data_IF_913059891382
#
_entry.id   IF_913059891382
#
_cell.length_a   1.000
_cell.length_b   1.000
_cell.length_c   1.000
_cell.angle_alpha   90.00
_cell.angle_beta   90.00
_cell.angle_gamma   90.00
#
_symmetry.space_group_name_H-M   'P 1'
#
loop_
_entity.id
_entity.type
_entity.pdbx_description
1 polymer ?
#
# COMPACT_ATOMS: atom_id res chain seq x y z
N UNK A 1 -15.28 6.77 4.74
CA UNK A 1 -15.33 6.95 3.32
C UNK A 1 -14.24 7.75 2.66
N UNK A 2 -14.91 9.30 2.78
CA UNK A 2 -14.08 10.33 1.99
C UNK A 2 -12.74 10.49 2.59
N UNK A 3 -12.57 10.39 3.35
CA UNK A 3 -10.70 9.73 4.33
C UNK A 3 -10.19 9.16 3.84
N UNK A 4 -10.78 7.42 3.85
CA UNK A 4 -9.95 6.78 3.19
C UNK A 4 -9.63 6.78 1.22
N UNK A 5 -10.64 7.33 0.72
CA UNK A 5 -10.14 7.35 -0.47
C UNK A 5 -9.27 8.75 -0.86
N UNK A 6 -8.97 9.82 0.32
CA UNK A 6 -8.10 10.52 -0.34
C UNK A 6 -6.86 9.98 0.17
N UNK A 7 -6.75 9.01 1.30
CA UNK A 7 -5.48 8.47 1.99
C UNK A 7 -5.18 7.81 0.52
N UNK A 8 -5.89 6.91 -0.13
CA UNK A 8 -5.33 5.86 -1.18
C UNK A 8 -4.93 6.46 -2.34
N UNK A 9 -5.78 7.71 -2.63
CA UNK A 9 -5.15 8.60 -3.87
C UNK A 9 -3.48 9.21 -3.31
N UNK A 10 -3.16 9.64 -1.47
CA UNK A 10 -1.74 9.63 -1.35
C UNK A 10 -1.02 8.63 -1.42
N UNK A 11 -1.41 7.01 -1.08
CA UNK A 11 -0.38 6.11 -1.24
C UNK A 11 0.04 6.13 -2.77
N UNK A 12 -1.11 5.85 -3.48
CA UNK A 12 -0.91 5.78 -5.29
C UNK A 12 -0.22 6.69 -5.71
N UNK A 13 -0.21 7.77 -5.38
CA UNK A 13 1.06 8.68 -5.98
C UNK A 13 2.14 8.42 -5.09
N UNK A 14 2.36 7.91 -4.69
CA UNK A 14 3.34 7.41 -3.21
C UNK A 14 4.47 6.05 -3.41
N UNK A 15 3.87 4.96 -4.78
CA UNK A 15 3.91 4.05 -4.83
C UNK A 15 4.88 4.30 -6.51
N UNK A 16 5.41 5.29 -7.31
CA UNK A 16 5.21 5.12 -8.46
C UNK A 16 7.53 5.50 -8.41
N UNK A 17 7.97 5.47 -7.35
CA UNK A 17 9.03 6.09 -7.03
C UNK A 17 9.84 4.94 -6.65
N UNK A 18 10.52 3.97 -7.81
CA UNK A 18 11.78 3.02 -7.98
C UNK A 18 11.72 1.86 -7.85
N UNK A 19 11.60 1.14 -8.78
CA UNK A 19 12.16 -0.40 -8.96
C UNK A 19 13.18 -0.46 -10.20
N UNK A 20 14.69 0.35 -9.84
CA UNK A 20 15.76 0.03 -10.46
C UNK A 20 17.38 0.09 -9.63
N UNK A 21 17.05 -1.17 -8.78
CA UNK A 21 18.35 -1.14 -8.01
C UNK A 21 19.24 -2.12 -8.97
N UNK A 22 20.60 -1.81 -9.17
CA UNK A 22 21.57 -2.41 -9.51
C UNK A 22 22.80 -3.12 -8.28
N UNK A 23 22.83 -4.20 -9.02
CA UNK A 23 23.68 -5.03 -8.21
C UNK A 23 24.77 -4.11 -7.41
N UNK A 24 25.11 -3.48 -5.91
CA UNK A 24 26.33 -3.35 -5.79
C UNK A 24 27.48 -4.00 -5.40
N UNK A 25 28.86 -3.88 -4.98
CA UNK A 25 29.79 -4.46 -4.38
C UNK A 25 29.84 -4.17 -2.76
N UNK A 26 30.17 -5.07 -2.08
CA UNK A 26 30.13 -4.47 -0.80
C UNK A 26 30.85 -3.89 0.12
N UNK A 27 30.50 -2.36 0.51
CA UNK A 27 31.07 -1.63 1.21
C UNK A 27 30.52 -1.93 2.66
N UNK A 28 30.83 -1.64 3.57
CA UNK A 28 30.72 -1.26 5.00
C UNK A 28 29.56 -0.60 5.29
N UNK A 29 28.90 -0.62 4.69
CA UNK A 29 27.40 0.21 4.91
C UNK A 29 26.50 -0.70 5.61
N UNK A 30 25.22 -0.25 6.48
CA UNK A 30 24.32 -1.09 6.96
C UNK A 30 23.47 -2.14 5.37
N UNK A 31 23.25 -2.81 5.25
CA UNK A 31 22.35 -3.02 3.80
C UNK A 31 21.72 -2.08 3.64
N UNK A 32 21.62 -1.70 2.35
CA UNK A 32 21.16 -1.00 1.38
C UNK A 32 19.89 -1.56 1.34
N UNK A 33 19.17 -2.71 1.32
CA UNK A 33 17.92 -2.77 1.64
C UNK A 33 17.16 -2.74 3.62
N UNK A 34 18.20 -2.55 4.55
CA UNK A 34 17.40 -2.35 5.33
C UNK A 34 17.32 -0.91 5.73
N UNK A 35 18.27 -0.07 5.19
CA UNK A 35 18.08 1.48 5.46
C UNK A 35 17.17 2.00 4.68
N UNK A 36 16.65 1.38 3.26
CA UNK A 36 15.74 1.70 2.58
C UNK A 36 14.48 1.48 2.83
N UNK A 37 14.41 0.05 3.73
CA UNK A 37 13.34 -0.64 4.14
C UNK A 37 12.72 0.45 5.63
N UNK A 38 13.66 1.01 6.61
CA UNK A 38 13.40 1.67 7.65
C UNK A 38 13.03 3.19 7.43
N UNK A 39 13.99 3.78 6.20
CA UNK A 39 13.73 5.46 6.16
C UNK A 39 12.31 5.50 4.94
N UNK A 40 12.18 4.23 4.20
CA UNK A 40 11.28 4.77 2.78
C UNK A 40 10.37 3.62 3.29
N UNK A 41 10.06 2.50 3.40
CA UNK A 41 9.15 1.82 3.31
C UNK A 41 8.43 1.76 4.79
N UNK A 42 8.71 1.48 5.34
CA UNK A 42 8.11 1.76 6.94
C UNK A 42 7.54 2.86 7.09
N UNK A 43 7.80 4.14 7.39
CA UNK A 43 7.04 5.29 7.48
C UNK A 43 5.79 5.45 6.65
N UNK A 44 5.59 4.68 4.89
CA UNK A 44 4.18 5.00 4.48
C UNK A 44 3.52 3.54 5.30
N UNK A 45 4.60 2.45 5.25
CA UNK A 45 3.30 1.59 5.63
C UNK A 45 2.32 1.83 7.17
N UNK A 46 3.28 2.60 8.11
CA UNK A 46 3.05 3.22 9.47
C UNK A 46 2.05 4.29 8.92
N UNK A 47 1.84 5.11 8.22
CA UNK A 47 0.65 5.94 7.77
C UNK A 47 -0.25 5.03 7.75
N UNK A 48 -0.12 4.52 6.68
CA UNK A 48 -1.19 3.41 6.21
C UNK A 48 -2.37 2.89 6.93
N UNK A 49 -1.13 2.23 7.72
CA UNK A 49 -1.76 1.52 9.05
C UNK A 49 -2.89 2.13 10.15
N UNK A 50 -2.06 3.30 10.36
CA UNK A 50 -2.90 4.47 11.44
C UNK A 50 -4.09 4.86 10.21
N UNK A 51 -4.24 5.00 9.21
CA UNK A 51 -5.50 4.89 8.50
C UNK A 51 -6.44 4.07 8.30
N UNK A 52 -6.35 2.98 8.05
CA UNK A 52 -6.63 1.50 8.69
C UNK A 52 -7.53 1.79 10.35
N UNK A 53 -6.51 1.83 11.27
CA UNK A 53 -7.17 1.57 12.67
C UNK A 53 -8.45 3.20 12.68
N UNK A 54 -7.93 3.98 12.18
CA UNK A 54 -9.24 5.47 11.59
C UNK A 54 -10.34 5.03 11.71
N UNK A 55 -9.93 4.18 10.46
CA UNK A 55 -11.21 3.36 9.16
C UNK A 55 -11.84 2.62 10.62
N UNK A 56 -11.68 1.52 11.32
CA UNK A 56 -11.84 0.66 12.30
C UNK A 56 -12.80 1.42 13.21
N UNK A 57 -12.11 2.26 13.94
CA UNK A 57 -12.36 3.31 14.84
C UNK A 57 -13.95 3.77 14.33
N UNK A 58 -14.10 4.49 13.29
CA UNK A 58 -15.26 5.12 12.34
C UNK A 58 -16.33 4.10 12.48
N UNK A 59 -15.95 2.72 12.18
CA UNK A 59 -17.01 1.76 12.16
C UNK A 59 -17.22 1.59 10.25
N UNK A 60 -16.13 2.14 10.07
CA UNK A 60 -15.64 2.51 8.16
C UNK A 60 -15.18 0.60 7.70
N UNK A 61 -14.96 -0.17 8.62
CA UNK A 61 -14.20 -0.87 8.36
C UNK A 61 -14.21 -1.80 9.61
N UNK A 62 -14.69 -3.00 9.47
CA UNK A 62 -14.91 -4.11 10.40
C UNK A 62 -13.60 -4.26 11.26
N UNK A 63 -14.14 -4.40 12.39
CA UNK A 63 -12.48 -4.11 13.52
C UNK A 63 -12.02 -5.38 14.19
N UNK A 64 -12.82 -6.42 13.72
CA UNK A 64 -12.18 -8.07 14.12
C UNK A 64 -11.45 -7.96 12.93
N UNK A 65 -11.16 -7.94 12.17
CA UNK A 65 -9.94 -7.93 10.82
C UNK A 65 -8.10 -7.69 11.76
N UNK A 66 -7.54 -8.14 11.16
CA UNK A 66 -6.07 -7.89 11.32
C UNK A 66 -5.28 -6.67 10.85
N UNK A 67 -5.18 -5.65 10.85
CA UNK A 67 -4.76 -4.29 10.79
C UNK A 67 -3.73 -4.51 9.78
N UNK A 68 -2.33 -5.30 9.78
CA UNK A 68 -1.42 -5.42 8.78
C UNK A 68 -2.33 -6.25 7.59
N UNK A 69 -3.33 -7.14 7.92
CA UNK A 69 -3.87 -8.03 6.75
C UNK A 69 -4.61 -7.01 6.10
N UNK A 70 -5.47 -6.06 6.56
CA UNK A 70 -6.30 -5.40 6.14
C UNK A 70 -5.39 -3.80 4.70
N UNK A 71 -4.20 -3.73 5.94
CA UNK A 71 -3.12 -2.58 4.77
C UNK A 71 -2.29 -3.13 3.79
N UNK A 72 -2.31 -4.56 3.80
CA UNK A 72 -1.44 -5.58 2.73
C UNK A 72 -2.60 -5.82 1.63
N UNK A 73 -3.99 -5.94 1.88
CA UNK A 73 -5.12 -5.85 0.90
C UNK A 73 -4.90 -5.01 0.22
N UNK A 74 -4.89 -3.23 1.16
CA UNK A 74 -5.10 -2.00 0.06
C UNK A 74 -3.76 -1.84 -0.69
N UNK A 75 -2.01 -2.55 0.10
CA UNK A 75 -1.54 -1.73 -1.02
C UNK A 75 -0.87 -3.09 -1.82
N UNK A 76 -0.60 -4.38 -1.92
CA UNK A 76 -0.20 -5.45 -2.34
C UNK A 76 -0.59 -5.66 -3.96
N UNK A 77 -1.62 -5.02 -4.08
CA UNK A 77 -2.11 -4.65 -5.47
C UNK A 77 -1.70 -3.67 -6.72
N UNK A 78 -0.98 -2.79 -5.75
CA UNK A 78 -0.24 -1.72 -6.23
C UNK A 78 1.29 -2.20 -5.95
N UNK A 79 1.53 -2.69 -5.43
CA UNK A 79 3.30 -3.45 -5.09
C UNK A 79 3.16 -4.62 -6.10
N UNK A 80 2.41 -5.40 -6.61
CA UNK A 80 2.27 -6.23 -7.67
C UNK A 80 2.67 -5.90 -8.79
N UNK A 81 2.08 -4.35 -9.47
CA UNK A 81 2.23 -4.23 -10.62
C UNK A 81 3.46 -3.10 -10.81
N UNK A 82 4.06 -2.93 -9.60
CA UNK A 82 5.12 -2.05 -9.54
C UNK A 82 6.45 -2.86 -9.51
N UNK A 83 6.84 -3.73 -8.88
CA UNK A 83 7.59 -4.97 -8.18
C UNK A 83 7.80 -6.27 -8.87
N UNK A 84 6.67 -6.66 -9.47
CA UNK A 84 6.34 -7.89 -9.96
C UNK A 84 6.17 -7.94 -11.51
N UNK A 85 5.17 -6.93 -12.35
CA UNK A 85 4.75 -6.81 -13.67
C UNK A 85 5.45 -5.73 -13.73
N UNK A 86 6.76 -5.72 -14.77
CA UNK A 86 6.77 -4.52 -15.45
C UNK A 86 6.47 -4.53 -16.63
N UNK A 87 5.94 -3.08 -16.78
CA UNK A 87 4.91 -2.39 -17.58
C UNK A 87 3.91 -2.10 -16.83
N UNK A 88 2.57 -3.10 -16.30
CA UNK A 88 1.66 -2.34 -16.03
C UNK A 88 1.64 -1.27 -15.50
N UNK A 89 0.53 -0.51 -15.93
CA UNK A 89 0.09 0.36 -15.87
C UNK A 89 -0.40 0.94 -14.45
N UNK A 90 -0.15 2.07 -14.05
CA UNK A 90 -0.90 2.60 -12.50
C UNK A 90 -1.98 3.83 -12.98
N UNK A 91 -2.89 3.51 -13.73
CA UNK A 91 -3.90 4.23 -14.09
C UNK A 91 -4.12 5.18 -13.10
N UNK A 92 -4.60 6.53 -13.52
CA UNK A 92 -5.19 7.21 -12.23
C UNK A 92 -6.71 6.78 -11.93
N UNK A 93 -6.76 7.14 -10.74
CA UNK A 93 -7.91 6.46 -9.76
C UNK A 93 -7.64 4.98 -9.71
N UNK A 94 -7.18 4.30 -9.74
CA UNK A 94 -6.08 2.82 -9.00
C UNK A 94 -6.49 2.71 -7.76
N UNK A 95 -6.19 3.31 -7.35
CA UNK A 95 -5.89 3.09 -5.79
C UNK A 95 -7.23 3.48 -4.90
N UNK A 96 -7.91 4.08 -5.51
CA UNK A 96 -9.32 4.80 -4.78
C UNK A 96 -10.50 3.21 -5.30
N UNK A 97 -9.70 2.68 -7.24
CA UNK A 97 -10.61 1.79 -7.12
C UNK A 97 -10.52 0.49 -6.50
N UNK A 98 -9.16 -0.08 -6.54
CA UNK A 98 -8.63 -1.09 -5.15
C UNK A 98 -9.27 -1.08 -4.09
N UNK A 99 -9.49 0.42 -2.89
CA UNK A 99 -10.32 0.67 -1.94
C UNK A 99 -11.41 0.17 -2.02
N UNK A 100 -12.58 0.65 -3.21
CA UNK A 100 -14.11 0.82 -2.78
C UNK A 100 -14.01 -1.36 -3.68
N UNK A 101 -12.99 -1.34 -3.85
CA UNK A 101 -13.29 -3.00 -4.72
C UNK A 101 -13.69 -3.90 -3.62
N UNK A 102 -12.13 -3.98 -2.63
CA UNK A 102 -11.60 -4.54 -1.07
C UNK A 102 -12.75 -3.90 0.02
N UNK A 103 -13.76 -2.42 -0.03
CA UNK A 103 -14.66 -2.76 0.76
C UNK A 103 -15.36 -2.96 0.46
N UNK A 104 -16.32 -3.48 -0.67
CA UNK A 104 -17.07 -4.12 -1.39
C UNK A 104 -16.98 -5.44 -1.27
N UNK A 105 -15.78 -6.17 -0.90
CA UNK A 105 -15.56 -7.34 -0.82
C UNK A 105 -15.73 -8.25 -2.06
N UNK A 106 -15.52 -7.48 -2.97
CA UNK A 106 -15.49 -8.08 -4.42
C UNK A 106 -16.41 -8.69 -5.02
N UNK A 107 -18.00 -8.83 -4.51
CA UNK A 107 -19.07 -8.95 -4.45
C UNK A 107 -19.66 -9.54 -5.48
N UNK A 108 -20.81 -10.70 -5.90
CA UNK A 108 -22.05 -10.77 -5.29
C UNK A 108 -21.61 -11.75 -4.39
N UNK A 109 -22.94 -11.40 -3.28
CA UNK A 109 -23.46 -12.71 -2.51
C UNK A 109 -25.14 -12.80 -3.36
N UNK A 110 -25.32 -13.61 -4.26
CA UNK A 110 -26.39 -14.08 -5.26
C UNK A 110 -26.41 -15.64 -4.72
#
# INVERSE_FOLDING_TARGET
>A
MVALRRAAGEVGRSVAVHTRARPAQPQLHPNPWDTYHHTVIEPRRRLGLDAVRRGMERGEIRDDLDVELVGDLFTGPLLIRTVIRPGATLEPGLAERIVDTVLEGLRPRT
#
